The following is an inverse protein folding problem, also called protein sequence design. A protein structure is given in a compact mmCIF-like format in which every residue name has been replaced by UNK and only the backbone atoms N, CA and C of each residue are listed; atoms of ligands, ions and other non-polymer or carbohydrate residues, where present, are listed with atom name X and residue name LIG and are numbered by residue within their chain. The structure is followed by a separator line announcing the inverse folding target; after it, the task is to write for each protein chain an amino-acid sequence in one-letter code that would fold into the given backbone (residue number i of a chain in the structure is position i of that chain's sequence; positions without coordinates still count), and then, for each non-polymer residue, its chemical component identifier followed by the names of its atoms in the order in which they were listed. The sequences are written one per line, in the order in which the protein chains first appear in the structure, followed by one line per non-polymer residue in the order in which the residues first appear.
data_IF_629150530640
#
_entry.id   IF_629150530640
#
_cell.length_a   1.000
_cell.length_b   1.000
_cell.length_c   1.000
_cell.angle_alpha   90.00
_cell.angle_beta   90.00
_cell.angle_gamma   90.00
#
_symmetry.space_group_name_H-M   'P 1'
#
loop_
_entity.id
_entity.type
_entity.pdbx_description
1 polymer ?
#
# COMPACT_ATOMS: atom_id res chain seq x y z
N UNK A 1 -43.59 27.41 38.79
CA UNK A 1 -43.31 28.70 37.69
C UNK A 1 -42.53 28.86 37.02
N UNK A 2 -42.46 28.78 35.82
CA UNK A 2 -42.77 29.55 34.32
C UNK A 2 -40.77 29.50 34.04
N UNK A 3 -40.71 28.57 33.40
CA UNK A 3 -39.21 28.51 32.30
C UNK A 3 -40.32 29.49 31.32
N UNK A 4 -39.49 30.74 30.99
CA UNK A 4 -39.43 31.47 29.60
C UNK A 4 -38.59 32.78 30.10
N UNK A 5 -37.45 33.17 29.55
CA UNK A 5 -36.73 33.98 29.30
C UNK A 5 -35.59 34.11 29.50
N UNK A 6 -34.90 33.78 28.30
CA UNK A 6 -33.67 34.10 28.56
C UNK A 6 -33.36 33.81 26.62
N UNK A 7 -33.48 34.55 25.91
CA UNK A 7 -33.48 35.54 24.55
C UNK A 7 -33.78 36.16 24.55
N UNK A 8 -32.84 37.44 24.29
CA UNK A 8 -32.69 38.65 23.46
C UNK A 8 -32.13 39.63 24.33
N UNK A 9 -31.23 39.95 23.62
CA UNK A 9 -30.12 41.79 23.87
C UNK A 9 -28.70 40.70 24.06
N UNK A 10 -28.30 40.12 22.90
CA UNK A 10 -27.14 42.28 22.53
C UNK A 10 -26.20 42.10 21.26
N UNK A 11 -26.73 42.86 20.70
CA UNK A 11 -26.33 43.47 19.45
C UNK A 11 -25.52 44.52 19.87
N UNK A 12 -24.41 44.77 18.71
CA UNK A 12 -23.26 45.89 18.76
C UNK A 12 -21.94 45.77 19.72
N UNK A 13 -20.80 45.22 19.41
CA UNK A 13 -19.77 46.77 19.38
C UNK A 13 -19.14 45.90 18.10
N UNK A 14 -18.74 47.08 16.85
CA UNK A 14 -17.43 46.20 15.92
C UNK A 14 -15.91 47.28 16.57
N UNK A 15 -15.55 46.19 16.50
CA UNK A 15 -13.85 46.98 16.62
C UNK A 15 -13.22 46.10 15.66
N UNK A 16 -12.79 46.79 14.57
CA UNK A 16 -11.64 46.61 13.77
C UNK A 16 -10.91 46.51 14.28
N UNK A 17 -9.80 45.04 14.36
CA UNK A 17 -8.49 45.09 14.66
C UNK A 17 -7.75 44.49 13.13
N UNK A 18 -7.48 45.24 12.84
CA UNK A 18 -7.00 44.91 11.35
C UNK A 18 -5.23 43.70 12.09
N UNK A 19 -5.51 42.81 11.55
CA UNK A 19 -4.81 41.19 11.80
C UNK A 19 -4.14 41.03 10.55
N UNK A 20 -2.66 41.88 10.09
CA UNK A 20 -2.05 41.44 9.04
C UNK A 20 -2.44 39.52 8.73
N UNK A 21 -3.30 39.33 7.64
CA UNK A 21 -2.94 37.85 7.38
C UNK A 21 -1.13 37.78 6.89
N UNK A 22 -0.62 37.21 7.36
CA UNK A 22 0.45 36.76 7.25
C UNK A 22 0.02 35.00 6.33
N UNK A 23 -0.08 35.00 5.10
CA UNK A 23 -0.57 34.13 4.25
C UNK A 23 0.29 32.72 4.61
N UNK A 24 0.22 31.87 5.38
CA UNK A 24 0.79 30.75 5.20
C UNK A 24 0.35 29.91 4.54
N UNK A 25 1.58 29.73 3.60
CA UNK A 25 1.33 28.78 2.46
C UNK A 25 0.99 27.65 2.88
N UNK A 26 -0.03 27.28 3.58
CA UNK A 26 -0.49 25.60 3.19
C UNK A 26 -0.25 25.07 2.08
N UNK A 27 0.52 24.18 1.98
CA UNK A 27 0.40 23.31 0.58
C UNK A 27 -0.89 23.20 0.71
N UNK A 28 -1.09 22.99 -1.14
CA UNK A 28 -2.66 23.45 -1.38
C UNK A 28 -3.45 21.84 -1.10
N UNK A 29 -4.42 21.86 -0.06
CA UNK A 29 -5.17 20.91 0.27
C UNK A 29 -5.49 19.88 -1.36
N UNK A 30 -5.06 19.02 -1.17
CA UNK A 30 -5.45 17.57 -2.56
C UNK A 30 -6.62 17.83 -2.64
N UNK A 31 -7.51 17.57 -4.03
CA UNK A 31 -8.51 17.57 -4.21
C UNK A 31 -9.04 15.97 -3.57
N UNK A 32 -9.87 15.42 -2.43
CA UNK A 32 -10.39 14.28 -2.19
C UNK A 32 -10.85 13.14 -3.86
N UNK A 33 -10.03 12.85 -3.92
CA UNK A 33 -10.83 11.69 -5.10
C UNK A 33 -9.78 11.39 -6.14
N UNK A 34 -8.45 11.89 -6.05
CA UNK A 34 -7.45 11.50 -6.95
C UNK A 34 -6.73 10.51 -7.15
N UNK A 35 -6.55 9.72 -5.31
CA UNK A 35 -5.64 9.01 -4.80
C UNK A 35 -6.35 7.75 -4.82
N UNK A 36 -5.87 7.03 -5.48
CA UNK A 36 -6.37 5.43 -5.13
C UNK A 36 -5.86 5.26 -3.43
N UNK A 37 -7.24 3.81 -3.09
CA UNK A 37 -6.78 3.16 -1.90
C UNK A 37 -6.19 1.99 -2.04
N UNK A 38 -5.56 0.88 -1.42
CA UNK A 38 -5.15 -0.50 -1.16
C UNK A 38 -5.19 -1.31 -0.23
N UNK A 39 -6.03 -2.07 -0.41
CA UNK A 39 -5.90 -3.04 0.35
C UNK A 39 -4.83 -4.45 0.02
N UNK A 40 -3.71 -4.02 0.91
CA UNK A 40 -2.61 -5.52 0.92
C UNK A 40 -2.95 -6.45 1.83
N UNK A 41 -3.19 -7.75 1.35
CA UNK A 41 -3.93 -8.99 1.63
C UNK A 41 -2.22 -9.86 1.87
N UNK A 42 -2.42 -10.63 2.94
CA UNK A 42 -1.26 -11.72 3.11
C UNK A 42 -1.74 -13.03 3.87
N UNK A 43 -2.15 -13.92 2.71
CA UNK A 43 -2.41 -14.99 2.85
C UNK A 43 -1.24 -16.27 3.04
N UNK A 44 -1.31 -16.25 4.36
CA UNK A 44 -0.21 -17.45 5.24
C UNK A 44 -0.51 -18.74 5.11
N UNK A 45 -0.14 -19.74 4.37
CA UNK A 45 -0.12 -21.05 3.99
C UNK A 45 0.66 -21.73 5.04
N UNK A 46 0.25 -23.25 5.85
CA UNK A 46 0.92 -24.39 6.34
C UNK A 46 2.56 -24.11 5.34
N UNK A 47 3.23 -24.00 6.29
CA UNK A 47 4.74 -24.70 5.33
C UNK A 47 4.52 -26.17 4.61
N UNK A 48 4.93 -25.81 3.81
CA UNK A 48 4.76 -27.16 2.91
C UNK A 48 3.38 -27.34 2.01
N UNK A 49 2.61 -26.72 2.49
CA UNK A 49 0.86 -26.37 1.56
C UNK A 49 0.91 -26.42 0.03
N UNK A 50 0.13 -26.98 -0.59
CA UNK A 50 -0.13 -27.00 -1.77
C UNK A 50 -1.04 -25.04 -1.80
N UNK A 51 -0.45 -24.50 -2.81
CA UNK A 51 -1.16 -23.19 -2.74
C UNK A 51 -2.05 -23.52 -4.06
N UNK A 52 -2.51 -24.22 -4.58
CA UNK A 52 -3.10 -24.82 -5.62
C UNK A 52 -4.78 -24.18 -5.74
N UNK A 53 -5.33 -24.27 -4.02
CA UNK A 53 -6.85 -24.39 -3.92
C UNK A 53 -6.30 -22.83 -3.30
N UNK A 54 -5.87 -22.05 -3.14
CA UNK A 54 -5.97 -20.54 -2.78
C UNK A 54 -5.87 -19.31 -4.09
N UNK A 55 -4.94 -20.27 -5.11
CA UNK A 55 -4.37 -19.84 -6.38
C UNK A 55 -5.93 -20.03 -7.48
N UNK A 56 -6.14 -21.57 -7.26
CA UNK A 56 -7.80 -21.45 -7.96
C UNK A 56 -9.21 -20.48 -7.22
N UNK A 57 -8.95 -20.23 -6.00
CA UNK A 57 -10.52 -18.97 -5.14
C UNK A 57 -9.56 -17.33 -5.92
N UNK A 58 -8.48 -17.24 -6.13
CA UNK A 58 -8.42 -16.11 -6.04
C UNK A 58 -8.39 -15.65 -7.32
N UNK A 59 -7.92 -16.92 -8.45
CA UNK A 59 -8.07 -16.68 -10.01
C UNK A 59 -9.47 -16.83 -10.70
N UNK A 60 -10.25 -17.92 -9.98
CA UNK A 60 -11.75 -17.86 -10.58
C UNK A 60 -12.71 -17.04 -9.74
N UNK A 61 -12.65 -16.50 -8.90
CA UNK A 61 -13.35 -15.97 -7.54
C UNK A 61 -13.19 -14.38 -7.69
N UNK A 62 -12.32 -14.33 -6.91
CA UNK A 62 -11.91 -13.30 -6.21
C UNK A 62 -11.39 -12.32 -7.57
N UNK A 63 -10.60 -12.18 -8.41
CA UNK A 63 -9.32 -11.27 -9.09
C UNK A 63 -11.40 -11.19 -9.97
N UNK A 64 -12.05 -11.80 -10.59
CA UNK A 64 -13.35 -11.57 -11.53
C UNK A 64 -14.05 -10.63 -10.62
N UNK A 65 -14.43 -11.02 -9.78
CA UNK A 65 -15.47 -10.47 -8.69
C UNK A 65 -15.08 -9.08 -8.35
N UNK A 66 -14.09 -8.46 -7.98
CA UNK A 66 -13.32 -7.20 -7.62
C UNK A 66 -12.75 -6.60 -8.92
N UNK A 67 -12.51 -7.35 -10.28
CA UNK A 67 -12.44 -6.44 -11.33
C UNK A 67 -13.65 -5.76 -11.93
N UNK A 68 -14.97 -6.89 -11.88
CA UNK A 68 -16.43 -6.20 -11.82
C UNK A 68 -16.44 -5.22 -11.04
N UNK A 69 -16.11 -4.66 -10.01
CA UNK A 69 -15.99 -4.05 -9.00
C UNK A 69 -15.69 -2.58 -8.88
N UNK A 70 -14.39 -3.16 -10.53
CA UNK A 70 -13.97 -1.55 -10.71
C UNK A 70 -12.62 -1.63 -9.83
N UNK A 71 -12.09 -2.48 -8.84
CA UNK A 71 -10.44 -3.06 -8.29
C UNK A 71 -10.18 -3.51 -9.42
N UNK A 72 -8.65 -2.95 -9.88
CA UNK A 72 -7.98 -3.44 -10.98
C UNK A 72 -7.13 -2.43 -11.38
N UNK A 73 -5.70 -3.06 -11.65
CA UNK A 73 -5.11 -4.16 -11.76
C UNK A 73 -5.13 -4.63 -10.28
N UNK A 74 -5.30 -6.33 -10.13
CA UNK A 74 -4.97 -6.81 -8.72
C UNK A 74 -3.51 -7.89 -9.32
N UNK A 75 -2.42 -7.42 -8.00
CA UNK A 75 -1.20 -8.29 -7.90
C UNK A 75 -1.28 -9.15 -6.75
N UNK A 76 -1.08 -10.57 -7.48
CA UNK A 76 -0.73 -11.51 -6.48
C UNK A 76 0.27 -12.17 -6.62
N UNK A 77 0.91 -12.36 -5.41
CA UNK A 77 2.64 -12.53 -5.47
C UNK A 77 2.52 -13.73 -4.57
N UNK A 78 3.50 -14.51 -4.89
CA UNK A 78 4.23 -15.42 -3.73
C UNK A 78 5.49 -15.19 -3.38
N UNK A 79 6.03 -15.20 -2.04
CA UNK A 79 7.10 -14.79 -1.59
C UNK A 79 8.43 -15.46 -1.70
N UNK A 80 9.24 -14.86 -1.84
CA UNK A 80 10.83 -15.94 -2.29
C UNK A 80 11.82 -15.49 -0.90
N UNK A 81 12.64 -16.99 -0.69
CA UNK A 81 13.66 -17.13 -0.21
C UNK A 81 14.58 -16.50 -0.73
N UNK A 82 15.05 -15.25 -0.42
CA UNK A 82 16.26 -14.11 -1.21
C UNK A 82 17.02 -13.62 -0.09
N UNK A 83 17.94 -13.35 -0.44
CA UNK A 83 19.21 -11.94 0.42
C UNK A 83 18.91 -11.05 0.59
N UNK A 84 18.53 -10.39 1.88
CA UNK A 84 17.99 -9.20 2.29
C UNK A 84 18.68 -7.82 1.63
N UNK A 85 18.41 -6.24 1.34
CA UNK A 85 18.72 -5.33 1.15
C UNK A 85 19.63 -4.87 2.82
N UNK A 86 21.24 -4.37 2.36
CA UNK A 86 21.53 -3.75 3.39
C UNK A 86 20.87 -2.48 4.47
N UNK A 87 20.71 -3.39 5.80
CA UNK A 87 19.82 -2.22 6.78
C UNK A 87 18.69 -2.46 6.60
N UNK A 88 17.87 -3.72 6.33
CA UNK A 88 16.52 -4.08 6.43
C UNK A 88 16.43 -5.15 7.10
N UNK A 89 15.67 -5.59 7.88
CA UNK A 89 15.22 -6.85 7.89
C UNK A 89 14.46 -7.52 7.23
N UNK A 90 14.72 -8.67 6.08
CA UNK A 90 14.53 -9.48 5.46
C UNK A 90 13.76 -10.69 6.23
N UNK A 91 12.09 -10.61 5.79
CA UNK A 91 11.67 -12.03 6.37
C UNK A 91 11.43 -12.79 5.36
N UNK A 92 11.65 -13.80 5.64
CA UNK A 92 11.88 -15.39 4.88
C UNK A 92 10.48 -15.88 4.64
N UNK A 93 9.40 -16.37 3.85
CA UNK A 93 8.16 -16.99 4.22
C UNK A 93 7.54 -17.72 3.30
N UNK A 94 8.25 -18.53 2.51
CA UNK A 94 7.37 -18.80 1.73
C UNK A 94 5.83 -19.79 1.54
N UNK A 95 5.58 -19.55 2.03
CA UNK A 95 4.52 -19.65 2.40
C UNK A 95 2.96 -18.87 2.36
N UNK A 96 3.23 -17.45 2.08
CA UNK A 96 2.97 -16.38 2.47
C UNK A 96 2.58 -15.59 0.70
N UNK A 97 1.61 -15.59 0.27
CA UNK A 97 1.02 -15.32 -0.62
C UNK A 97 0.15 -13.97 -0.47
N UNK A 98 0.84 -13.14 -1.31
CA UNK A 98 0.28 -10.98 -1.24
C UNK A 98 -0.80 -11.13 -2.25
N UNK A 99 -1.32 -10.09 -1.89
CA UNK A 99 -2.59 -9.91 -2.85
C UNK A 99 -2.59 -8.25 -2.81
N UNK A 100 -2.24 -7.81 -3.38
CA UNK A 100 -2.47 -6.13 -3.81
C UNK A 100 -3.94 -5.68 -4.80
N UNK A 101 -4.80 -5.02 -3.80
CA UNK A 101 -6.26 -4.84 -4.46
C UNK A 101 -6.38 -3.53 -4.51
N UNK A 102 -5.76 -2.43 -5.71
CA UNK A 102 -6.03 -1.19 -5.42
C UNK A 102 -7.82 -0.62 -5.46
N UNK A 103 -8.32 0.08 -5.42
CA UNK A 103 -9.75 0.68 -4.90
C UNK A 103 -10.00 2.17 -5.01
N UNK A 104 -10.77 2.34 -6.27
CA UNK A 104 -10.59 4.19 -6.38
C UNK A 104 -10.99 4.71 -5.62
N UNK A 105 -12.00 4.54 -4.13
CA UNK A 105 -12.25 5.25 -2.92
C UNK A 105 -12.65 4.55 -1.86
N UNK A 106 -13.17 4.39 -0.44
CA UNK A 106 -13.16 4.33 0.43
C UNK A 106 -14.92 3.33 0.24
N UNK A 107 -15.83 3.92 -0.46
CA UNK A 107 -16.62 3.48 -0.85
C UNK A 107 -16.76 2.14 -1.85
N UNK A 108 -15.85 2.67 -2.68
CA UNK A 108 -15.74 1.13 -3.80
C UNK A 108 -15.12 0.23 -2.81
N UNK A 109 -14.30 0.14 -2.09
CA UNK A 109 -13.84 -0.71 -1.21
C UNK A 109 -14.85 -1.44 -0.63
N UNK A 110 -16.09 -0.41 -0.15
CA UNK A 110 -16.86 -1.34 0.71
C UNK A 110 -17.59 -1.78 -0.24
N UNK A 111 -17.99 -1.76 -1.44
CA UNK A 111 -19.11 -1.90 -2.10
C UNK A 111 -18.42 -3.18 -2.79
N UNK A 112 -17.20 -3.46 -3.46
CA UNK A 112 -16.10 -4.50 -3.49
C UNK A 112 -16.03 -5.97 -3.13
N UNK A 113 -15.77 -5.40 -1.24
CA UNK A 113 -16.01 -6.13 -0.22
C UNK A 113 -17.52 -7.32 0.03
N UNK A 114 -18.50 -6.07 0.04
CA UNK A 114 -20.02 -6.39 -0.11
C UNK A 114 -20.23 -7.53 -1.49
N UNK A 115 -19.64 -7.26 -2.60
CA UNK A 115 -20.01 -7.78 -4.15
C UNK A 115 -18.97 -9.36 -3.37
N UNK A 116 -17.71 -9.60 -3.48
CA UNK A 116 -17.20 -10.41 -2.78
C UNK A 116 -17.65 -11.42 -1.98
N UNK A 117 -18.49 -11.08 -0.73
CA UNK A 117 -18.97 -12.12 0.54
C UNK A 117 -19.96 -12.26 -0.26
N UNK A 118 -21.10 -12.09 -1.28
CA UNK A 118 -22.32 -12.58 -1.59
C UNK A 118 -21.72 -13.37 -2.78
N UNK A 119 -21.11 -13.43 -3.59
CA UNK A 119 -20.56 -14.18 -4.55
C UNK A 119 -19.39 -15.78 -3.83
N UNK A 120 -18.99 -15.43 -2.32
CA UNK A 120 -18.56 -16.30 -1.32
C UNK A 120 -19.66 -17.46 -0.59
N UNK A 121 -20.61 -16.61 -0.37
CA UNK A 121 -21.93 -16.85 0.00
C UNK A 121 -22.98 -18.04 -1.30
N UNK A 122 -22.48 -17.62 -2.35
CA UNK A 122 -22.85 -18.45 -3.25
C UNK A 122 -22.20 -19.72 -3.51
N UNK A 123 -21.18 -19.74 -3.13
CA UNK A 123 -19.96 -20.75 -3.03
C UNK A 123 -20.17 -21.65 -4.67
N UNK A 124 -20.18 -21.00 -6.12
CA UNK A 124 -20.24 -21.24 -7.32
C UNK A 124 -18.99 -22.23 -7.89
N UNK A 125 -17.71 -20.92 -7.17
CA UNK A 125 -16.57 -21.19 -7.27
C UNK A 125 -15.62 -21.71 -6.47
N UNK A 126 -14.44 -22.00 -7.30
CA UNK A 126 -13.44 -22.67 -6.00
C UNK A 126 -14.24 -23.55 -4.65
N UNK A 127 -14.95 -23.97 -4.37
CA UNK A 127 -15.86 -25.06 -3.43
C UNK A 127 -15.28 -25.41 -2.72
N UNK A 128 -13.72 -25.99 -3.24
CA UNK A 128 -12.66 -26.75 -2.52
C UNK A 128 -11.92 -26.05 -1.92
N UNK A 129 -11.89 -24.27 -1.75
CA UNK A 129 -11.55 -23.52 -0.80
C UNK A 129 -11.82 -22.80 0.42
N UNK A 130 -13.38 -22.67 -0.22
CA UNK A 130 -14.27 -22.21 0.41
C UNK A 130 -15.07 -23.24 2.08
N UNK A 131 -15.03 -24.47 1.68
CA UNK A 131 -15.88 -25.59 2.39
C UNK A 131 -14.44 -26.79 3.06
N UNK A 132 -13.51 -25.76 3.46
CA UNK A 132 -11.84 -26.81 3.90
C UNK A 132 -12.31 -27.00 5.41
N UNK A 133 -12.16 -28.29 5.35
CA UNK A 133 -12.52 -28.68 7.01
C UNK A 133 -11.71 -27.92 8.16
N UNK A 134 -11.45 -28.06 9.46
CA UNK A 134 -11.14 -27.41 10.73
C UNK A 134 -9.20 -28.14 10.40
N UNK A 135 -9.04 -29.73 10.24
CA UNK A 135 -8.35 -30.16 9.90
C UNK A 135 -7.06 -29.83 8.65
N UNK A 136 -8.10 -29.60 7.83
CA UNK A 136 -7.32 -29.36 6.28
C UNK A 136 -7.35 -28.07 6.23
N UNK A 137 -7.45 -26.78 6.82
CA UNK A 137 -7.72 -25.49 6.39
C UNK A 137 -6.98 -24.97 5.39
N UNK A 138 -7.44 -23.91 4.45
CA UNK A 138 -6.58 -23.94 2.99
C UNK A 138 -5.67 -22.88 3.95
N UNK A 139 -5.57 -21.85 4.96
CA UNK A 139 -4.87 -20.69 5.35
C UNK A 139 -5.06 -20.80 7.03
N UNK A 140 -3.78 -20.52 7.29
CA UNK A 140 -3.84 -20.40 8.80
C UNK A 140 -4.09 -19.38 9.07
N UNK A 141 -3.67 -18.07 8.22
CA UNK A 141 -4.20 -16.44 8.76
C UNK A 141 -3.75 -15.87 7.77
N UNK A 142 -5.05 -15.01 7.36
CA UNK A 142 -5.37 -13.65 6.90
C UNK A 142 -4.90 -12.05 7.34
N UNK A 143 -3.81 -11.52 7.15
CA UNK A 143 -3.61 -10.46 7.32
C UNK A 143 -4.17 -9.38 6.53
N UNK A 144 -4.91 -8.46 6.75
CA UNK A 144 -4.96 -7.02 6.01
C UNK A 144 -4.33 -5.85 6.59
N UNK A 145 -4.17 -5.00 5.38
CA UNK A 145 -3.72 -3.55 5.37
C UNK A 145 -4.36 -2.75 4.51
N UNK A 146 -5.10 -1.93 4.90
CA UNK A 146 -5.94 -0.70 4.43
C UNK A 146 -4.93 0.70 4.16
N UNK A 147 -4.45 0.94 2.72
CA UNK A 147 -3.49 2.20 2.78
C UNK A 147 -3.79 3.46 1.75
N UNK A 148 -3.60 4.20 2.32
CA UNK A 148 -3.72 5.67 0.88
C UNK A 148 -2.78 5.69 0.30
N UNK A 149 -3.00 6.01 -1.27
CA UNK A 149 -1.53 6.40 -2.01
C UNK A 149 -1.02 7.41 -1.89
N UNK A 150 0.07 7.61 -1.84
CA UNK A 150 0.98 8.65 -1.49
C UNK A 150 0.75 9.60 -3.34
N UNK A 151 0.70 11.04 -2.75
CA UNK A 151 0.79 12.02 -3.79
C UNK A 151 1.48 12.03 -4.99
N UNK A 152 2.82 11.69 -5.25
CA UNK A 152 3.74 11.58 -5.96
C UNK A 152 3.65 10.03 -6.63
N UNK A 153 2.88 9.36 -6.18
CA UNK A 153 2.08 7.85 -7.18
C UNK A 153 0.65 7.58 -6.84
N UNK A 154 -0.23 8.45 -6.73
CA UNK A 154 -1.31 8.49 -6.73
C UNK A 154 -2.69 7.09 -7.24
N UNK A 155 -2.10 6.09 -8.39
CA UNK A 155 -2.21 4.51 -8.74
C UNK A 155 -1.61 4.03 -8.70
N UNK A 156 -1.94 2.94 -8.83
CA UNK A 156 -0.96 1.63 -9.26
C UNK A 156 -0.28 2.00 -10.78
N UNK A 157 1.02 2.10 -10.87
CA UNK A 157 1.74 1.88 -11.66
C UNK A 157 2.91 0.47 -12.37
N UNK A 158 2.45 0.29 -13.55
CA UNK A 158 3.03 -0.50 -14.00
C UNK A 158 3.98 -0.39 -15.01
N UNK A 159 5.68 -0.61 -14.69
CA UNK A 159 6.78 -0.68 -15.59
C UNK A 159 6.46 -1.45 -17.24
N UNK A 160 6.75 -1.48 -18.28
CA UNK A 160 6.78 -1.24 -19.67
C UNK A 160 7.08 -3.35 -19.80
N UNK A 161 7.90 -3.64 -18.63
CA UNK A 161 8.15 -5.04 -18.67
C UNK A 161 7.60 -5.72 -17.83
N UNK A 162 6.75 -5.24 -16.88
CA UNK A 162 5.74 -6.01 -16.15
C UNK A 162 4.36 -5.78 -17.03
N UNK A 163 3.94 -4.36 -17.85
CA UNK A 163 2.42 -4.92 -18.51
C UNK A 163 2.63 -6.01 -19.64
N UNK A 164 3.52 -6.54 -20.09
CA UNK A 164 4.16 -7.24 -20.90
C UNK A 164 4.49 -8.60 -20.78
N UNK A 165 4.29 -8.67 -19.13
CA UNK A 165 4.46 -10.02 -18.22
C UNK A 165 5.83 -10.54 -18.69
N UNK A 166 7.28 -9.72 -18.94
CA UNK A 166 8.40 -10.70 -18.85
C UNK A 166 8.90 -10.92 -17.77
N UNK A 167 9.83 -11.74 -17.60
CA UNK A 167 10.72 -12.05 -16.56
C UNK A 167 10.67 -10.67 -15.25
N UNK A 168 10.23 -10.68 -13.92
CA UNK A 168 10.28 -9.88 -13.71
C UNK A 168 10.35 -10.58 -11.93
N UNK A 169 10.65 -9.29 -10.87
CA UNK A 169 11.05 -9.71 -9.51
C UNK A 169 10.45 -8.27 -8.76
N UNK A 170 9.60 -8.53 -7.55
CA UNK A 170 8.92 -7.52 -6.84
C UNK A 170 9.72 -7.36 -5.05
N UNK A 171 9.84 -6.13 -5.01
CA UNK A 171 10.60 -6.15 -3.79
C UNK A 171 9.25 -4.89 -3.04
N UNK A 172 8.85 -5.91 -1.31
CA UNK A 172 7.53 -5.19 -0.88
C UNK A 172 8.27 -4.49 0.49
N UNK A 173 8.35 -3.50 0.53
CA UNK A 173 8.96 -2.82 1.72
C UNK A 173 7.91 -2.20 2.46
N UNK A 174 8.32 -2.48 3.95
CA UNK A 174 7.67 -1.76 5.04
C UNK A 174 8.41 -1.09 6.19
N UNK A 175 8.20 0.13 6.45
CA UNK A 175 8.80 1.30 7.02
C UNK A 175 7.83 1.41 8.56
N UNK A 176 8.24 0.86 9.49
CA UNK A 176 7.97 1.27 10.31
C UNK A 176 8.69 2.74 10.82
N UNK A 177 7.36 3.58 12.05
CA UNK A 177 8.00 4.96 12.38
C UNK A 177 7.55 5.12 13.69
N UNK A 178 8.61 6.18 14.69
CA UNK A 178 8.48 6.00 16.01
C UNK A 178 7.55 6.78 16.20
N UNK A 179 6.56 7.46 15.18
CA UNK A 179 5.27 8.49 15.90
C UNK A 179 4.63 8.56 14.67
N UNK A 180 3.54 9.35 14.63
CA UNK A 180 2.77 9.74 13.45
C UNK A 180 3.37 10.70 12.44
N UNK A 181 3.69 12.06 13.18
CA UNK A 181 4.53 12.92 13.07
C UNK A 181 5.71 12.56 11.74
N UNK A 182 6.27 11.55 12.67
CA UNK A 182 7.78 10.73 11.64
C UNK A 182 7.60 10.45 10.62
N UNK A 183 6.15 9.44 10.80
CA UNK A 183 5.50 8.78 9.56
C UNK A 183 5.09 9.80 8.68
N UNK A 184 4.48 10.89 8.91
CA UNK A 184 3.90 11.65 7.94
C UNK A 184 5.43 12.55 7.29
N UNK A 185 6.46 12.84 7.83
CA UNK A 185 7.45 13.17 7.49
C UNK A 185 7.96 12.62 7.04
N UNK A 186 8.24 11.64 7.01
CA UNK A 186 8.78 10.08 5.80
C UNK A 186 7.57 9.87 4.25
N UNK A 187 6.33 10.38 4.24
CA UNK A 187 5.76 10.30 3.02
C UNK A 187 5.87 11.73 2.51
N UNK A 188 6.42 12.56 3.45
CA UNK A 188 6.81 13.79 2.76
C UNK A 188 8.03 13.98 1.80
N UNK A 189 8.70 13.18 2.51
CA UNK A 189 10.28 12.53 2.35
C UNK A 189 10.37 12.24 0.37
N UNK A 190 9.03 10.95 0.61
CA UNK A 190 9.09 10.27 -0.88
C UNK A 190 8.38 11.17 -1.39
N UNK A 191 7.69 12.05 -1.46
CA UNK A 191 6.55 13.32 -2.41
C UNK A 191 7.68 14.05 -2.34
N UNK A 192 8.75 14.18 -1.73
CA UNK A 192 9.95 15.53 -2.37
C UNK A 192 10.95 14.65 -3.49
N UNK A 193 11.15 14.27 -4.36
CA UNK A 193 11.54 13.55 -4.80
C UNK A 193 12.36 12.46 -4.93
N UNK A 194 12.11 11.60 -3.96
CA UNK A 194 12.50 10.19 -3.54
C UNK A 194 11.89 9.39 -4.89
N UNK A 195 10.62 9.63 -4.96
CA UNK A 195 9.80 8.67 -5.79
C UNK A 195 10.25 8.39 -7.13
N UNK A 196 10.73 9.70 -7.78
CA UNK A 196 10.97 10.89 -9.35
C UNK A 196 12.31 10.01 -9.22
N UNK A 197 13.25 10.05 -8.28
CA UNK A 197 14.46 9.36 -8.44
C UNK A 197 14.33 7.88 -8.71
N UNK A 198 13.66 7.16 -8.12
CA UNK A 198 13.33 6.01 -7.66
C UNK A 198 13.11 5.38 -9.49
N UNK A 199 12.20 6.21 -10.08
CA UNK A 199 11.37 6.07 -11.61
C UNK A 199 12.80 6.64 -12.59
N UNK A 200 13.60 7.35 -12.08
CA UNK A 200 15.06 8.10 -13.05
C UNK A 200 15.95 6.83 -12.91
N UNK A 201 16.28 6.44 -12.27
CA UNK A 201 17.16 5.27 -12.19
C UNK A 201 16.74 3.54 -12.30
N UNK A 202 15.76 3.23 -12.55
CA UNK A 202 14.83 2.45 -12.84
C UNK A 202 14.20 1.26 -11.57
N UNK A 203 14.05 1.65 -10.60
CA UNK A 203 13.55 0.83 -9.30
C UNK A 203 11.98 0.86 -9.62
N UNK A 204 11.12 1.17 -11.33
CA UNK A 204 10.01 0.34 -11.27
C UNK A 204 9.24 0.73 -9.82
N UNK A 205 8.96 1.62 -9.79
CA UNK A 205 7.86 1.64 -8.55
C UNK A 205 6.42 1.66 -9.06
N UNK A 206 5.87 0.48 -8.08
CA UNK A 206 4.16 -0.22 -8.66
C UNK A 206 2.97 0.57 -7.84
N UNK A 207 3.75 0.80 -6.53
CA UNK A 207 2.40 1.87 -5.67
C UNK A 207 3.05 2.14 -3.92
N UNK A 208 2.67 2.97 -3.66
CA UNK A 208 3.36 3.53 -2.33
C UNK A 208 2.22 4.08 -1.33
N UNK A 209 2.17 3.17 -0.39
CA UNK A 209 0.67 3.88 0.58
C UNK A 209 1.37 3.60 2.10
N UNK A 210 0.22 4.90 2.36
CA UNK A 210 0.09 5.10 4.20
C UNK A 210 -0.73 4.16 4.52
N UNK A 211 -0.36 3.69 5.81
CA UNK A 211 -1.28 2.75 6.25
C UNK A 211 -1.82 3.50 7.14
N UNK A 212 -3.96 3.12 7.09
CA UNK A 212 -4.43 3.54 8.18
C UNK A 212 -5.11 3.18 9.22
N UNK A 213 -5.05 1.70 8.32
CA UNK A 213 -5.43 0.80 9.33
C UNK A 213 -4.84 -1.04 8.96
N UNK A 214 -4.17 -1.63 10.15
CA UNK A 214 -3.77 -2.31 10.17
C UNK A 214 -2.61 -3.01 11.56
N UNK A 215 -1.75 -4.15 11.11
CA UNK A 215 -0.93 -4.08 12.95
C UNK A 215 0.35 -2.95 12.47
N UNK A 216 0.85 -2.35 13.44
CA UNK A 216 2.03 -2.03 13.26
C UNK A 216 2.14 -0.98 12.78
N UNK A 217 1.21 -0.01 13.12
CA UNK A 217 0.99 1.60 12.95
C UNK A 217 1.89 2.19 14.02
N UNK A 218 2.05 3.33 12.86
CA UNK A 218 2.40 4.03 12.08
C UNK A 218 3.49 3.26 11.36
N UNK A 219 3.02 3.14 9.86
CA UNK A 219 3.62 2.59 8.86
C UNK A 219 3.32 3.29 7.34
N UNK A 220 4.18 2.76 6.23
CA UNK A 220 4.07 3.06 5.25
C UNK A 220 4.55 1.77 4.52
N UNK A 221 3.82 1.39 2.93
CA UNK A 221 4.39 0.07 2.58
C UNK A 221 4.27 0.51 1.32
N UNK A 222 5.06 -0.20 0.44
CA UNK A 222 5.11 0.46 -0.92
C UNK A 222 6.19 -1.10 -1.87
N UNK A 223 6.07 -1.23 -3.22
CA UNK A 223 6.58 -2.13 -3.84
C UNK A 223 7.36 -1.33 -4.89
N UNK A 224 8.63 -2.26 -5.22
CA UNK A 224 9.11 -1.83 -6.60
C UNK A 224 9.56 -2.98 -7.44
N UNK A 225 9.67 -2.87 -8.48
CA UNK A 225 9.92 -4.09 -9.49
C UNK A 225 11.60 -4.05 -10.17
N UNK A 226 12.14 -5.07 -10.50
CA UNK A 226 12.92 -5.08 -11.64
C UNK A 226 12.90 -6.27 -12.39
N UNK A 227 13.46 -6.28 -13.93
CA UNK A 227 13.57 -7.43 -14.54
C UNK A 227 14.21 -8.69 -14.09
N UNK A 228 14.81 -8.43 -13.02
CA UNK A 228 15.64 -9.26 -12.43
C UNK A 228 16.81 -8.91 -11.28
N UNK A 229 17.43 -9.67 -10.29
CA UNK A 229 17.91 -9.65 -9.11
C UNK A 229 19.24 -8.54 -9.40
N UNK A 230 19.92 -8.95 -10.54
CA UNK A 230 21.29 -8.00 -10.73
C UNK A 230 20.82 -6.63 -11.66
N UNK A 231 19.61 -6.38 -12.19
CA UNK A 231 19.08 -5.30 -12.49
C UNK A 231 18.39 -3.99 -11.11
N UNK A 232 17.73 -4.87 -10.26
CA UNK A 232 17.83 -4.79 -8.95
C UNK A 232 18.62 -4.10 -8.23
N UNK A 233 19.80 -4.72 -7.75
CA UNK A 233 20.97 -4.41 -7.04
C UNK A 233 21.21 -3.13 -7.92
N UNK A 234 21.80 -2.84 -9.29
CA UNK A 234 22.06 -1.92 -10.39
C UNK A 234 21.39 -0.81 -9.67
N UNK A 235 20.40 -0.81 -9.88
CA UNK A 235 19.20 0.52 -9.53
C UNK A 235 19.06 0.99 -8.17
N UNK A 236 19.63 0.06 -7.18
CA UNK A 236 19.73 0.30 -5.95
C UNK A 236 21.32 0.96 -5.66
N UNK A 237 21.91 0.63 -6.18
CA UNK A 237 23.51 1.33 -6.52
C UNK A 237 23.36 2.60 -7.10
N UNK A 238 22.49 2.61 -8.12
CA UNK A 238 22.02 4.04 -8.64
C UNK A 238 21.99 5.09 -8.20
N UNK A 239 20.53 4.78 -7.11
CA UNK A 239 19.59 5.47 -6.11
C UNK A 239 20.56 5.71 -4.92
N UNK A 240 21.14 5.42 -4.73
CA UNK A 240 22.37 5.72 -3.47
C UNK A 240 23.05 6.65 -3.65
N UNK A 241 23.35 6.53 -4.85
CA UNK A 241 24.42 7.72 -5.37
C UNK A 241 24.02 9.10 -5.97
N UNK A 242 22.41 8.41 -6.06
CA UNK A 242 21.72 10.27 -6.68
C UNK A 242 21.98 11.46 -5.53
N UNK A 243 22.35 12.02 -6.02
CA UNK A 243 22.27 13.64 -5.44
C UNK A 243 21.21 14.16 -5.14
N UNK A 244 19.92 14.23 -5.45
CA UNK A 244 18.70 14.68 -5.27
C UNK A 244 18.27 13.70 -3.74
N UNK A 245 18.39 12.34 -3.84
CA UNK A 245 18.55 11.20 -2.93
C UNK A 245 19.81 11.71 -1.70
N UNK A 246 20.74 11.47 -2.03
CA UNK A 246 21.97 11.95 -0.85
C UNK A 246 21.46 13.38 -0.19
N UNK A 247 20.82 14.48 -1.18
CA UNK A 247 20.11 15.72 -0.44
C UNK A 247 19.25 15.59 0.73
N UNK A 248 18.21 14.84 0.15
CA UNK A 248 17.05 14.03 1.04
C UNK A 248 17.63 13.56 2.17
N UNK A 249 18.35 12.79 2.25
CA UNK A 249 18.57 11.50 3.22
C UNK A 249 19.36 12.28 4.44
N UNK A 250 20.36 13.48 3.99
CA UNK A 250 20.51 14.68 5.11
C UNK A 250 20.16 15.86 5.51
N UNK A 251 18.59 15.78 5.11
CA UNK A 251 17.93 16.98 5.34
C UNK A 251 17.42 16.80 7.10
N UNK A 252 17.95 17.51 7.78
CA UNK A 252 17.77 17.08 9.54
C UNK A 252 15.91 17.33 9.52
N UNK A 253 15.06 17.63 8.57
CA UNK A 253 13.47 17.66 8.58
C UNK A 253 13.01 16.13 8.87
N UNK A 254 13.96 15.35 8.14
CA UNK A 254 13.89 14.00 7.58
C UNK A 254 14.71 12.85 8.41
N UNK A 255 15.36 14.01 9.76
CA UNK A 255 16.09 12.55 10.61
C UNK A 255 14.78 11.80 11.43
N UNK A 256 15.44 10.42 11.60
CA UNK A 256 14.65 9.65 12.59
C UNK A 256 13.27 9.48 12.45
N UNK A 257 13.15 9.31 10.62
CA UNK A 257 11.47 8.69 10.81
C UNK A 257 11.41 7.95 10.35
N UNK A 258 12.41 6.81 10.62
CA UNK A 258 12.11 5.37 10.45
C UNK A 258 12.83 4.83 11.35
N UNK A 259 12.11 3.68 12.04
CA UNK A 259 12.23 3.15 13.23
C UNK A 259 12.82 1.25 12.71
N UNK A 260 12.09 1.01 12.06
CA UNK A 260 12.37 -0.31 11.52
C UNK A 260 12.13 -0.22 9.93
N UNK A 261 12.67 -1.54 9.26
CA UNK A 261 13.04 -1.61 7.93
C UNK A 261 12.58 -3.15 7.72
N UNK A 262 11.13 -3.38 6.86
CA UNK A 262 11.34 -4.77 6.71
C UNK A 262 10.65 -4.66 5.06
N UNK A 263 11.73 -5.64 4.53
CA UNK A 263 11.58 -6.32 3.10
C UNK A 263 11.20 -7.87 2.86
N UNK A 264 10.87 -8.05 1.57
CA UNK A 264 10.04 -9.17 1.17
C UNK A 264 10.29 -9.19 -0.36
N UNK A 265 10.87 -10.40 -0.74
CA UNK A 265 11.31 -10.32 -2.46
C UNK A 265 9.68 -10.96 -2.94
N UNK A 266 9.83 -10.92 -3.51
CA UNK A 266 8.10 -11.70 -4.55
C UNK A 266 8.33 -12.19 -5.76
N UNK A 267 7.77 -13.06 -6.20
CA UNK A 267 7.34 -13.07 -7.65
C UNK A 267 5.85 -13.36 -7.90
N UNK A 268 5.45 -12.66 -9.02
CA UNK A 268 3.96 -12.91 -9.65
C UNK A 268 3.28 -14.01 -9.89
N UNK A 269 2.39 -14.62 -9.33
CA UNK A 269 1.45 -15.76 -9.86
C UNK A 269 1.14 -15.57 -11.36
N UNK A 270 1.07 -16.88 -12.23
CA UNK A 270 0.60 -16.67 -13.30
C UNK A 270 -0.12 -15.71 -13.95
N UNK A 271 -1.47 -15.63 -12.81
CA UNK A 271 -2.40 -14.91 -13.09
C UNK A 271 -2.42 -13.72 -12.98
N UNK A 272 -1.41 -12.73 -12.28
CA UNK A 272 -1.51 -11.65 -11.41
C UNK A 272 -1.21 -10.40 -12.56
N UNK A 273 -2.06 -9.82 -12.17
CA UNK A 273 -2.76 -8.88 -13.26
C UNK A 273 -1.46 -7.83 -12.99
N UNK A 274 -0.20 -7.84 -12.09
CA UNK A 274 0.86 -6.89 -12.22
C UNK A 274 2.07 -7.39 -12.51
#
# INVERSE_FOLDING_TARGET
MKRREFLRTSLTVSTLVGLSAASLNAPAAETPGTREYYELRAYRLKSGANHELLDNYLEKLVIPTLNASGSKPIGVFAQQERSGTPGSTEVRDPSTVFVLIPHPSVEAFAKATAQLNMAIEGQKMAPEYLQTSKDKPAFERIDSWFMLAFAGIPKVEQPAYSREKKPRMFELRTYESYSEVKALKKVEMFNSGEIDVMREVGLGPIFFGQALIGANLPHLTYMLSAEDQDAHKKHWDAFGKHPVWNKLKNDPQYADTVSKIVNRFLVPKAYSQI
#
